data_IF_200494550854
#
_entry.id   IF_200494550854
#
_cell.length_a   1.000
_cell.length_b   1.000
_cell.length_c   1.000
_cell.angle_alpha   90.00
_cell.angle_beta   90.00
_cell.angle_gamma   90.00
#
_symmetry.space_group_name_H-M   'P 1'
#
loop_
_entity.id
_entity.type
_entity.pdbx_description
1 polymer ?
#
# COMPACT_ATOMS: atom_id res chain seq x y z
N UNK A 1 6.42 26.37 6.12
CA UNK A 1 5.95 25.02 6.37
C UNK A 1 5.86 24.37 5.47
N UNK A 2 5.78 22.87 6.00
CA UNK A 2 5.53 21.34 4.87
C UNK A 2 4.43 21.10 5.51
N UNK A 3 3.57 20.27 4.64
CA UNK A 3 2.39 19.86 4.99
C UNK A 3 2.64 18.05 3.93
N UNK A 4 2.49 17.15 4.76
CA UNK A 4 2.28 15.67 4.16
C UNK A 4 1.26 15.05 4.60
N UNK A 5 0.43 14.25 3.91
CA UNK A 5 -0.37 13.74 3.49
C UNK A 5 -0.61 12.30 3.67
N UNK A 6 -0.78 11.16 4.90
CA UNK A 6 0.39 9.54 4.61
C UNK A 6 -1.49 9.10 4.30
N UNK A 7 -1.33 8.56 2.97
CA UNK A 7 -2.85 7.87 2.37
C UNK A 7 -2.72 6.42 3.13
N UNK A 8 -1.38 5.81 3.72
CA UNK A 8 -1.73 4.16 3.94
C UNK A 8 -0.34 4.75 5.54
N UNK A 9 -1.44 5.45 6.41
CA UNK A 9 -0.75 5.51 7.67
C UNK A 9 -0.84 4.35 8.36
N UNK A 10 -1.05 3.32 7.97
CA UNK A 10 -0.90 1.46 8.66
C UNK A 10 0.34 1.60 8.62
N UNK A 11 1.28 1.81 6.94
CA UNK A 11 2.40 1.62 6.94
C UNK A 11 3.24 2.22 7.95
N UNK A 12 4.71 2.14 7.92
CA UNK A 12 5.86 3.14 8.96
C UNK A 12 6.60 3.83 7.47
N UNK A 13 7.33 4.49 7.42
CA UNK A 13 8.70 4.94 6.45
C UNK A 13 9.59 4.22 6.61
N UNK A 14 10.12 3.29 7.30
CA UNK A 14 10.89 2.13 7.03
C UNK A 14 10.34 1.33 6.40
N UNK A 15 9.88 1.11 5.56
CA UNK A 15 9.44 0.25 4.18
C UNK A 15 10.70 -1.45 4.21
N UNK A 16 10.40 -2.64 4.47
CA UNK A 16 11.46 -3.46 3.63
C UNK A 16 11.54 -3.34 2.43
N UNK A 17 13.07 -2.60 1.89
CA UNK A 17 13.49 -2.57 0.83
C UNK A 17 14.63 -3.46 0.30
N UNK A 18 14.77 -3.98 -0.74
CA UNK A 18 15.73 -4.79 -0.69
C UNK A 18 17.23 -4.11 -1.02
N UNK A 19 17.28 -2.49 -1.90
CA UNK A 19 18.60 -1.75 -2.16
C UNK A 19 18.98 -1.66 -0.47
N UNK A 20 17.95 -0.92 0.23
CA UNK A 20 18.57 -0.51 1.37
C UNK A 20 18.65 -1.33 2.69
N UNK A 21 17.59 -2.52 2.48
CA UNK A 21 17.88 -3.35 3.29
C UNK A 21 19.89 -3.90 2.90
N UNK A 22 20.04 -4.12 2.38
CA UNK A 22 21.55 -4.42 1.92
C UNK A 22 22.57 -3.21 2.56
N UNK A 23 22.12 -2.53 3.16
CA UNK A 23 23.13 -1.26 3.75
C UNK A 23 22.95 -1.85 4.79
N UNK A 24 24.19 -1.73 6.30
CA UNK A 24 24.52 -1.93 7.68
C UNK A 24 23.65 -1.26 8.17
N UNK A 25 23.10 0.20 7.60
CA UNK A 25 22.70 1.40 8.55
C UNK A 25 21.02 0.64 8.79
N UNK A 26 20.32 -0.02 7.81
CA UNK A 26 19.29 -0.48 7.53
C UNK A 26 18.97 -1.50 8.72
N UNK A 27 20.31 -2.63 9.10
CA UNK A 27 20.48 -3.96 9.96
C UNK A 27 20.21 -2.58 11.63
N UNK A 28 21.04 -1.56 11.77
CA UNK A 28 21.06 -1.40 12.99
C UNK A 28 19.74 -0.80 12.88
N UNK A 29 18.96 -0.56 12.26
CA UNK A 29 17.49 -0.28 12.80
C UNK A 29 17.12 -0.84 12.67
N UNK A 30 16.67 -2.22 12.27
CA UNK A 30 15.99 -3.34 12.68
C UNK A 30 16.57 -3.95 14.03
N UNK A 31 18.05 -3.93 14.24
CA UNK A 31 18.19 -4.41 15.56
C UNK A 31 17.73 -3.47 17.09
N UNK A 32 18.31 -1.92 16.92
CA UNK A 32 17.16 -0.84 17.71
C UNK A 32 16.19 -1.38 18.21
N UNK A 33 15.17 -1.69 16.88
CA UNK A 33 13.87 -1.88 16.98
C UNK A 33 13.57 -2.80 17.74
N UNK A 34 13.97 -3.90 17.14
CA UNK A 34 13.80 -5.49 17.96
C UNK A 34 14.00 -5.44 19.90
N UNK A 35 15.50 -4.53 20.13
CA UNK A 35 15.94 -4.41 21.18
C UNK A 35 14.65 -2.75 22.08
N UNK A 36 13.95 -2.32 21.68
CA UNK A 36 13.60 -1.23 21.35
C UNK A 36 14.39 -0.39 22.32
N UNK A 37 15.80 0.06 21.60
CA UNK A 37 16.74 0.94 22.49
C UNK A 37 16.35 2.43 21.49
N UNK A 38 15.27 2.44 20.53
CA UNK A 38 15.32 3.45 19.48
C UNK A 38 14.83 5.13 20.48
N UNK A 39 15.89 5.98 19.97
CA UNK A 39 14.88 7.47 20.80
C UNK A 39 13.79 7.80 20.16
N UNK A 40 12.63 8.53 20.48
CA UNK A 40 11.68 8.83 20.10
C UNK A 40 12.16 9.36 18.52
N UNK A 41 13.13 10.41 18.25
CA UNK A 41 13.19 11.14 16.93
C UNK A 41 13.75 9.90 15.82
N UNK A 42 14.63 8.60 16.33
CA UNK A 42 14.51 7.49 15.67
C UNK A 42 12.93 6.60 15.36
N UNK A 43 12.36 6.42 16.72
CA UNK A 43 11.11 6.00 16.17
C UNK A 43 10.11 6.24 15.15
N UNK A 44 9.97 7.59 15.05
CA UNK A 44 9.57 8.62 14.39
C UNK A 44 9.86 8.14 12.97
N UNK A 45 10.68 7.39 12.71
CA UNK A 45 10.95 6.80 11.23
C UNK A 45 11.02 5.66 11.23
N UNK A 46 11.62 4.70 12.25
CA UNK A 46 11.60 3.38 12.19
C UNK A 46 10.37 2.19 12.57
N UNK A 47 9.50 3.19 13.37
CA UNK A 47 7.57 3.02 13.80
C UNK A 47 6.81 2.21 12.73
N UNK A 48 6.61 1.21 13.06
CA UNK A 48 5.22 0.71 12.50
C UNK A 48 4.09 1.43 11.27
N UNK A 49 4.14 2.46 12.06
CA UNK A 49 2.87 3.50 11.72
C UNK A 49 3.28 4.71 11.38
N UNK A 50 2.67 5.92 10.54
CA UNK A 50 2.52 7.12 10.34
C UNK A 50 1.31 7.88 10.64
N UNK A 51 1.58 9.44 11.12
CA UNK A 51 0.57 9.81 11.19
C UNK A 51 -0.08 10.23 10.01
N UNK A 52 -1.64 10.41 10.07
CA UNK A 52 -2.15 10.49 9.34
C UNK A 52 -2.14 12.13 8.43
N UNK A 53 -1.59 12.93 9.09
CA UNK A 53 -1.50 14.31 8.06
C UNK A 53 0.10 14.43 9.55
N UNK A 54 0.71 15.32 8.53
CA UNK A 54 1.78 15.57 9.15
C UNK A 54 2.48 17.60 8.70
N UNK A 55 2.48 18.34 9.88
CA UNK A 55 2.67 20.09 9.39
C UNK A 55 3.83 19.97 9.92
N UNK A 56 5.43 20.81 9.45
CA UNK A 56 6.11 20.93 10.23
C UNK A 56 6.84 22.63 9.73
N UNK A 57 7.24 23.33 10.73
CA UNK A 57 7.86 24.31 10.55
C UNK A 57 9.29 24.67 10.04
N UNK A 58 9.25 24.18 8.88
CA UNK A 58 10.71 23.83 8.94
C UNK A 58 11.87 25.06 8.46
N UNK A 59 11.45 26.16 9.43
CA UNK A 59 12.48 27.44 9.80
C UNK A 59 12.86 27.20 11.41
N UNK A 60 11.99 26.64 11.83
CA UNK A 60 12.77 26.50 13.23
C UNK A 60 12.89 24.75 13.77
N UNK A 61 12.64 24.13 12.66
CA UNK A 61 13.04 22.78 13.02
C UNK A 61 12.71 22.42 11.53
N UNK A 62 13.98 22.25 10.71
CA UNK A 62 14.85 21.77 9.86
C UNK A 62 14.85 20.54 9.37
N UNK A 63 14.93 19.41 10.38
CA UNK A 63 14.75 17.92 10.64
C UNK A 63 13.34 17.15 10.70
N UNK A 64 12.24 18.38 10.73
CA UNK A 64 10.85 17.99 10.50
C UNK A 64 10.51 16.78 11.51
N UNK A 65 11.07 16.98 13.08
CA UNK A 65 11.08 16.24 14.22
C UNK A 65 9.41 16.58 14.71
N UNK A 66 9.51 17.45 14.97
CA UNK A 66 7.92 18.09 15.61
C UNK A 66 6.96 18.54 14.73
N UNK A 67 6.05 17.36 14.54
CA UNK A 67 4.72 17.34 13.99
C UNK A 67 3.79 18.10 14.61
N UNK A 68 3.33 18.91 13.80
CA UNK A 68 2.60 20.54 14.09
C UNK A 68 0.85 20.23 13.85
N UNK A 69 0.61 18.82 13.28
CA UNK A 69 -0.87 18.79 12.81
C UNK A 69 -1.61 18.52 13.89
N UNK A 70 -1.33 18.50 15.00
CA UNK A 70 -2.70 18.82 16.34
C UNK A 70 -2.23 19.83 17.25
N UNK A 71 -1.75 20.86 16.14
CA UNK A 71 -1.43 22.31 17.45
C UNK A 71 -2.22 23.54 17.03
N UNK A 72 -3.46 23.48 18.14
CA UNK A 72 -4.30 24.33 17.91
C UNK A 72 -4.01 25.72 17.22
N UNK A 73 -2.60 25.99 17.73
CA UNK A 73 -2.04 27.20 17.31
C UNK A 73 -1.81 27.57 15.42
N UNK A 74 -2.05 25.96 14.67
CA UNK A 74 -1.24 26.01 13.36
C UNK A 74 -2.23 25.27 12.74
N UNK A 75 -3.83 25.15 13.32
CA UNK A 75 -4.70 24.76 12.55
C UNK A 75 -5.18 25.47 11.37
N UNK A 76 -5.29 26.63 11.11
CA UNK A 76 -5.52 27.53 10.22
C UNK A 76 -4.65 27.07 9.36
N UNK A 77 -2.91 26.90 9.29
CA UNK A 77 -2.24 27.05 8.08
C UNK A 77 -2.38 25.24 7.81
N UNK A 78 -2.60 24.18 8.63
CA UNK A 78 -3.44 22.83 8.16
C UNK A 78 -3.73 22.42 7.58
N UNK A 79 -5.55 23.64 7.78
CA UNK A 79 -6.53 23.34 6.64
C UNK A 79 -6.37 24.09 5.47
N UNK A 80 -5.36 25.20 5.17
CA UNK A 80 -4.95 25.59 4.29
C UNK A 80 -3.83 25.25 3.34
N UNK A 81 -3.11 24.69 3.82
CA UNK A 81 -2.14 23.52 3.22
C UNK A 81 -2.95 22.32 2.46
N UNK A 82 -4.00 21.94 3.76
CA UNK A 82 -4.66 20.67 3.53
C UNK A 82 -5.82 20.88 1.88
N UNK A 83 -6.02 22.27 1.55
CA UNK A 83 -6.69 21.96 1.05
C UNK A 83 -6.21 22.84 -0.42
N UNK A 84 -4.80 23.11 -0.46
CA UNK A 84 -3.97 23.46 -1.52
C UNK A 84 -3.38 22.09 -1.91
N UNK A 85 -3.37 21.05 -1.20
CA UNK A 85 -2.52 19.65 -1.43
C UNK A 85 -3.79 18.72 -2.54
N UNK A 86 -5.11 18.97 -2.08
CA UNK A 86 -6.19 18.74 -2.49
C UNK A 86 -6.40 19.18 -3.74
N UNK A 87 -6.65 20.74 -4.07
CA UNK A 87 -6.74 21.19 -4.90
C UNK A 87 -5.58 20.71 -6.29
N UNK A 88 -4.07 21.17 -5.94
CA UNK A 88 -3.11 20.26 -7.00
C UNK A 88 -3.38 18.47 -6.97
N UNK A 89 -4.28 17.72 -6.58
CA UNK A 89 -3.92 16.28 -6.90
C UNK A 89 -5.37 16.75 -8.14
N UNK A 90 -6.28 17.35 -7.86
CA UNK A 90 -7.70 17.06 -8.47
C UNK A 90 -7.05 18.04 -10.06
N UNK A 91 -6.31 19.04 -9.99
CA UNK A 91 -5.79 19.54 -11.17
C UNK A 91 -5.01 19.40 -11.88
N UNK A 92 -3.99 18.49 -11.35
CA UNK A 92 -2.80 17.64 -12.07
C UNK A 92 -3.05 16.29 -12.53
N UNK A 93 -4.42 15.69 -11.98
CA UNK A 93 -5.09 14.45 -12.22
C UNK A 93 -3.92 13.49 -11.67
N UNK A 94 -3.33 13.65 -10.93
CA UNK A 94 -2.42 13.23 -10.20
C UNK A 94 -2.81 11.52 -10.07
N UNK A 95 -2.31 10.78 -11.29
CA UNK A 95 -2.68 8.97 -11.51
C UNK A 95 -1.98 8.52 -10.44
N UNK A 96 -1.78 8.21 -9.61
CA UNK A 96 -0.58 8.50 -8.54
C UNK A 96 -1.72 7.17 -7.13
N UNK A 97 -3.47 7.94 -7.37
CA UNK A 97 -4.55 7.62 -6.54
C UNK A 97 -5.28 6.04 -7.66
N UNK A 98 -4.69 5.97 -8.78
CA UNK A 98 -5.41 4.95 -9.24
C UNK A 98 -4.78 3.49 -9.06
N UNK A 99 -5.10 2.16 -8.41
CA UNK A 99 -4.88 1.14 -8.08
C UNK A 99 -3.37 0.73 -9.26
N UNK A 100 -2.53 0.19 -8.97
CA UNK A 100 -1.15 0.00 -10.28
C UNK A 100 -2.23 -0.77 -11.37
N UNK A 101 -2.75 -1.92 -10.89
CA UNK A 101 -3.34 -2.76 -12.06
C UNK A 101 -4.20 -2.13 -12.89
N UNK A 102 -5.38 -1.02 -12.61
CA UNK A 102 -5.62 -0.45 -13.55
C UNK A 102 -5.24 0.62 -14.15
N UNK A 103 -4.06 1.13 -13.51
CA UNK A 103 -3.49 2.42 -14.18
C UNK A 103 -2.86 1.69 -15.30
N UNK A 104 -2.51 0.65 -14.97
CA UNK A 104 -1.35 -0.38 -16.08
C UNK A 104 -2.51 -0.30 -16.97
N UNK A 105 -3.30 -1.19 -17.55
CA UNK A 105 -4.41 -1.21 -18.29
C UNK A 105 -4.93 -0.39 -19.16
N UNK A 106 -4.78 0.87 -18.66
CA UNK A 106 -5.43 2.55 -19.28
C UNK A 106 -3.71 2.63 -19.86
N UNK A 107 -2.75 2.40 -19.47
CA UNK A 107 -1.38 2.88 -19.78
C UNK A 107 -1.21 2.01 -21.77
N UNK A 108 -1.35 1.12 -21.52
CA UNK A 108 -1.35 -0.26 -22.99
C UNK A 108 -2.15 0.99 -23.77
N UNK A 109 -3.37 1.55 -23.29
CA UNK A 109 -3.77 2.33 -24.26
C UNK A 109 -3.51 3.63 -24.92
N UNK A 110 -2.95 4.62 -23.50
CA UNK A 110 -2.18 6.08 -23.83
C UNK A 110 -1.54 5.96 -23.04
N UNK A 111 -0.22 7.20 -22.99
CA UNK A 111 0.51 7.54 -22.01
C UNK A 111 0.25 7.99 -20.59
N UNK A 112 0.41 7.71 -19.60
CA UNK A 112 0.08 8.66 -18.28
C UNK A 112 -0.50 10.05 -18.54
N UNK A 113 0.49 11.20 -19.38
CA UNK A 113 0.33 12.54 -19.57
C UNK A 113 -1.13 12.31 -20.34
N UNK A 114 -1.41 11.93 -21.67
CA UNK A 114 -2.45 11.57 -22.55
C UNK A 114 -3.60 11.56 -21.70
N UNK A 115 -3.13 10.32 -20.49
CA UNK A 115 -4.61 10.04 -19.53
C UNK A 115 -5.31 11.32 -18.65
N UNK A 116 -3.93 12.04 -18.37
CA UNK A 116 -4.16 13.08 -16.99
C UNK A 116 -5.06 14.25 -17.82
N UNK A 117 -4.24 14.20 -19.26
CA UNK A 117 -4.98 15.14 -19.99
C UNK A 117 -6.77 15.30 -20.62
N UNK A 118 -6.93 13.90 -20.78
CA UNK A 118 -7.84 13.36 -21.82
C UNK A 118 -9.64 13.64 -20.41
N UNK A 119 -8.72 14.01 -19.77
CA UNK A 119 -10.31 14.51 -18.94
C UNK A 119 -10.81 12.81 -18.83
N UNK A 120 -10.72 11.55 -18.98
CA UNK A 120 -11.63 10.49 -18.50
C UNK A 120 -11.22 9.97 -16.87
N UNK A 121 -10.29 10.21 -15.86
CA UNK A 121 -10.31 10.12 -14.87
C UNK A 121 -10.74 11.57 -14.32
N UNK A 122 -11.54 11.00 -13.28
CA UNK A 122 -12.54 12.19 -12.14
C UNK A 122 -11.85 11.84 -10.71
N UNK A 123 -10.78 12.19 -10.80
CA UNK A 123 -9.59 12.61 -9.48
C UNK A 123 -10.86 12.64 -8.56
N UNK A 124 -11.22 13.77 -8.12
CA UNK A 124 -11.98 14.12 -7.11
C UNK A 124 -12.43 13.22 -6.29
N UNK A 125 -13.72 12.54 -6.73
CA UNK A 125 -14.31 11.15 -5.70
C UNK A 125 -13.09 10.39 -5.79
N UNK A 126 -12.17 9.71 -5.88
CA UNK A 126 -11.04 8.83 -6.20
C UNK A 126 -10.38 9.62 -4.90
N UNK A 127 -9.58 10.73 -4.99
CA UNK A 127 -8.74 11.41 -3.93
C UNK A 127 -9.94 11.75 -2.36
N UNK A 128 -11.26 11.81 -2.45
CA UNK A 128 -11.88 12.21 -0.98
C UNK A 128 -11.87 10.40 -0.90
N UNK A 129 -12.03 9.58 -1.76
CA UNK A 129 -12.05 7.92 -1.10
C UNK A 129 -10.44 7.94 -0.08
N UNK A 130 -9.84 7.92 -1.22
CA UNK A 130 -8.50 7.95 -0.65
C UNK A 130 -7.74 8.69 0.66
N UNK A 131 -8.39 10.11 1.14
CA UNK A 131 -8.40 11.00 2.29
C UNK A 131 -9.28 10.30 3.22
N UNK A 132 -10.14 9.25 2.97
CA UNK A 132 -11.00 8.79 4.38
C UNK A 132 -10.19 8.24 4.84
N UNK A 133 -9.24 7.13 4.54
CA UNK A 133 -7.71 6.31 4.96
C UNK A 133 -7.72 6.76 6.56
N UNK A 134 -7.51 5.88 7.30
CA UNK A 134 -7.04 6.51 8.70
C UNK A 134 -8.25 7.76 9.43
N UNK A 135 -9.28 8.23 8.74
CA UNK A 135 -9.97 9.42 9.07
C UNK A 135 -11.62 8.40 9.31
N UNK A 136 -11.90 8.26 8.21
CA UNK A 136 -13.27 7.76 8.33
C UNK A 136 -13.93 6.79 9.01
N UNK A 137 -15.25 6.67 9.89
CA UNK A 137 -15.75 5.49 10.29
C UNK A 137 -15.74 4.37 9.47
N UNK A 138 -16.38 3.41 9.78
CA UNK A 138 -16.42 1.94 9.06
C UNK A 138 -17.61 1.91 7.88
N UNK A 139 -18.69 2.64 8.54
CA UNK A 139 -19.89 2.56 7.63
C UNK A 139 -19.67 3.68 6.20
N UNK A 140 -18.83 4.80 6.39
CA UNK A 140 -18.15 5.64 5.50
C UNK A 140 -18.17 4.80 4.32
N UNK A 141 -16.70 4.06 4.87
CA UNK A 141 -15.82 3.41 4.06
C UNK A 141 -16.91 2.00 3.59
N UNK A 142 -17.73 1.40 3.97
CA UNK A 142 -18.62 0.42 3.17
C UNK A 142 -19.59 0.97 2.66
N UNK A 143 -20.10 1.86 2.68
CA UNK A 143 -20.53 2.41 1.27
C UNK A 143 -19.75 2.84 0.15
N UNK A 144 -18.40 2.87 0.19
CA UNK A 144 -17.99 3.11 -0.76
C UNK A 144 -16.93 1.63 -1.40
N UNK A 145 -17.10 0.56 -0.72
CA UNK A 145 -17.01 -0.73 -1.20
C UNK A 145 -18.13 -0.97 -2.50
N UNK A 146 -19.28 -0.41 -2.73
CA UNK A 146 -20.23 -0.68 -3.17
C UNK A 146 -20.31 0.47 -4.47
N UNK A 147 -19.28 1.40 -4.57
CA UNK A 147 -18.98 2.11 -5.75
C UNK A 147 -19.02 1.85 -7.04
N UNK A 148 -19.29 2.20 -8.91
CA UNK A 148 -18.86 1.80 -9.47
C UNK A 148 -17.25 1.73 -10.19
N UNK A 149 -16.76 2.89 -9.27
CA UNK A 149 -15.25 3.44 -9.43
C UNK A 149 -14.43 2.06 -8.63
N UNK A 150 -13.87 1.27 -9.58
CA UNK A 150 -12.72 0.28 -8.56
C UNK A 150 -11.89 0.90 -8.09
N UNK A 151 -10.87 2.53 -7.97
CA UNK A 151 -10.38 2.90 -7.41
C UNK A 151 -11.02 3.23 -6.08
N UNK A 152 -12.22 3.97 -6.53
CA UNK A 152 -12.88 4.35 -4.99
C UNK A 152 -13.51 2.60 -4.02
N UNK A 153 -13.71 1.48 -4.58
CA UNK A 153 -13.65 0.25 -3.56
C UNK A 153 -12.42 0.12 -3.27
N UNK A 154 -11.17 0.11 -3.63
CA UNK A 154 -10.21 -0.36 -3.42
C UNK A 154 -9.45 0.51 -2.25
N UNK A 155 -9.45 2.12 -2.25
CA UNK A 155 -9.38 2.52 -1.52
C UNK A 155 -10.56 2.57 0.31
N UNK A 156 -11.31 1.67 -0.07
CA UNK A 156 -12.17 1.63 0.75
C UNK A 156 -12.06 0.37 1.62
N UNK A 157 -11.87 -0.43 1.03
CA UNK A 157 -10.82 -1.59 1.46
C UNK A 157 -9.75 -1.47 2.02
N UNK A 158 -8.78 -0.38 1.86
CA UNK A 158 -7.17 -0.24 2.27
C UNK A 158 -7.83 0.56 3.91
N UNK A 159 -8.70 1.34 3.52
CA UNK A 159 -9.52 2.34 4.61
C UNK A 159 -9.83 1.48 5.82
N UNK A 160 -10.99 0.03 5.84
CA UNK A 160 -10.88 -0.85 6.27
C UNK A 160 -9.92 -1.69 7.06
N UNK A 161 -8.83 -1.70 6.53
CA UNK A 161 -7.25 -2.80 6.91
C UNK A 161 -6.45 -1.54 8.18
N UNK A 162 -7.27 -0.42 8.41
CA UNK A 162 -6.79 0.71 9.37
C UNK A 162 -7.65 0.13 10.95
N UNK A 163 -8.68 -0.17 10.97
CA UNK A 163 -9.51 -0.62 11.68
C UNK A 163 -9.14 -1.72 12.64
N UNK A 164 -8.86 -1.77 14.29
CA UNK A 164 -8.75 -2.79 14.54
C UNK A 164 -9.83 -3.87 15.19
N UNK A 165 -10.82 -3.46 14.76
CA UNK A 165 -11.94 -4.55 15.13
C UNK A 165 -12.92 -3.79 13.73
N UNK A 166 -13.52 -5.07 12.76
CA UNK A 166 -14.81 -4.62 12.10
C UNK A 166 -15.95 -5.60 12.87
N UNK A 167 -16.82 -4.76 12.30
CA UNK A 167 -18.11 -5.42 12.32
C UNK A 167 -18.80 -6.47 11.19
N UNK A 168 -19.46 -7.39 12.42
CA UNK A 168 -20.18 -8.85 11.55
C UNK A 168 -20.38 -8.41 9.51
N UNK A 169 -21.37 -7.28 9.61
CA UNK A 169 -21.93 -6.99 8.16
C UNK A 169 -20.44 -5.93 7.53
N UNK A 170 -19.26 -5.51 7.84
CA UNK A 170 -18.09 -5.34 7.30
C UNK A 170 -17.52 -6.38 6.72
N UNK A 171 -17.17 -6.96 7.71
CA UNK A 171 -16.68 -8.49 7.30
C UNK A 171 -17.69 -9.10 5.82
N UNK A 172 -18.63 -9.36 6.39
CA UNK A 172 -19.79 -9.85 5.07
C UNK A 172 -19.20 -9.18 3.40
N UNK A 173 -19.49 -8.20 3.44
CA UNK A 173 -19.10 -6.70 2.40
C UNK A 173 -17.82 -6.92 1.69
N UNK A 174 -16.55 -7.33 2.37
CA UNK A 174 -15.14 -7.75 2.33
C UNK A 174 -15.61 -9.28 1.92
N UNK A 175 -15.86 -10.23 2.62
CA UNK A 175 -15.84 -11.12 1.60
C UNK A 175 -16.94 -11.52 0.14
N UNK A 176 -18.00 -10.53 -0.01
CA UNK A 176 -18.18 -10.48 -1.19
C UNK A 176 -17.09 -10.07 -2.15
N UNK A 177 -16.07 -8.65 -1.50
CA UNK A 177 -15.47 -7.91 -2.42
C UNK A 177 -14.37 -9.10 -2.87
N UNK A 178 -14.07 -10.36 -2.14
CA UNK A 178 -13.37 -11.34 -2.58
C UNK A 178 -13.41 -11.43 -4.26
N UNK A 179 -14.33 -11.44 -4.35
CA UNK A 179 -14.51 -11.45 -6.29
C UNK A 179 -14.92 -10.62 -6.74
N UNK A 180 -14.53 -9.26 -6.36
CA UNK A 180 -14.62 -8.21 -7.32
C UNK A 180 -14.05 -8.20 -8.60
N UNK A 181 -14.50 -7.60 -9.50
CA UNK A 181 -13.89 -7.70 -11.40
C UNK A 181 -12.36 -6.93 -11.19
N UNK A 182 -12.40 -5.79 -10.13
CA UNK A 182 -10.38 -5.66 -9.96
C UNK A 182 -9.55 -6.43 -8.95
N UNK A 183 -8.78 -6.76 -9.62
CA UNK A 183 -7.58 -7.10 -8.68
C UNK A 183 -6.89 -6.70 -7.61
N UNK A 184 -7.21 -5.36 -8.02
CA UNK A 184 -6.45 -4.44 -6.52
C UNK A 184 -7.35 -4.26 -5.12
N UNK A 185 -8.92 -4.64 -5.86
CA UNK A 185 -10.08 -4.59 -4.45
C UNK A 185 -10.33 -5.92 -3.91
N UNK A 186 -9.74 -6.97 -5.05
CA UNK A 186 -9.93 -8.46 -4.44
C UNK A 186 -8.83 -8.22 -3.21
N UNK A 187 -7.72 -7.61 -3.37
CA UNK A 187 -6.19 -8.50 -2.86
C UNK A 187 -6.58 -7.36 -1.37
N UNK A 188 -7.02 -6.08 -1.76
CA UNK A 188 -7.04 -5.51 -0.34
C UNK A 188 -7.87 -5.75 0.98
N UNK A 189 -9.48 -6.47 0.01
CA UNK A 189 -10.30 -6.97 1.25
C UNK A 189 -9.52 -8.14 1.69
N UNK A 190 -8.76 -8.80 0.94
CA UNK A 190 -8.31 -10.36 1.40
C UNK A 190 -7.57 -9.68 2.73
N UNK A 191 -6.60 -8.70 2.39
CA UNK A 191 -5.54 -8.31 3.63
C UNK A 191 -6.41 -7.60 4.66
N UNK A 192 -7.45 -6.94 4.61
CA UNK A 192 -8.17 -6.91 5.15
C UNK A 192 -8.65 -7.74 6.32
N UNK A 193 -9.91 -8.42 5.54
CA UNK A 193 -9.83 -9.88 6.51
C UNK A 193 -9.11 -10.43 7.09
N UNK A 194 -8.06 -10.85 6.78
CA UNK A 194 -7.23 -12.09 7.53
C UNK A 194 -6.74 -11.04 8.50
N UNK A 195 -6.22 -9.84 8.31
CA UNK A 195 -6.12 -8.87 9.61
C UNK A 195 -7.19 -9.06 10.64
N UNK A 196 -8.39 -9.10 10.36
CA UNK A 196 -9.84 -8.75 10.96
C UNK A 196 -9.74 -10.20 11.55
N UNK A 197 -8.87 -11.25 11.64
CA UNK A 197 -9.42 -12.37 11.79
C UNK A 197 -10.15 -13.44 11.29
N UNK A 198 -10.37 -13.51 10.11
CA UNK A 198 -11.26 -14.58 8.76
C UNK A 198 -10.23 -14.20 7.81
N UNK A 199 -9.19 -15.67 8.22
CA UNK A 199 -8.44 -15.56 7.68
C UNK A 199 -8.63 -16.65 5.97
N UNK A 200 -9.34 -17.67 5.99
CA UNK A 200 -9.39 -19.00 5.60
C UNK A 200 -9.91 -18.47 3.65
N UNK A 201 -11.20 -17.57 3.54
CA UNK A 201 -11.80 -17.69 2.42
C UNK A 201 -10.55 -16.39 1.65
N UNK A 202 -9.96 -15.36 2.27
CA UNK A 202 -9.00 -14.31 2.17
C UNK A 202 -7.91 -15.18 1.27
N UNK A 203 -7.47 -15.81 2.43
CA UNK A 203 -5.86 -16.33 1.83
C UNK A 203 -5.99 -17.26 0.29
N UNK A 204 -7.61 -17.72 0.16
CA UNK A 204 -7.54 -18.29 -0.86
C UNK A 204 -7.45 -17.55 -2.47
N UNK A 205 -8.34 -16.58 -1.97
CA UNK A 205 -8.19 -15.32 -2.76
C UNK A 205 -6.93 -14.57 -3.73
N UNK A 206 -6.33 -14.68 -2.29
CA UNK A 206 -4.77 -14.34 -2.45
C UNK A 206 -3.59 -15.32 -3.33
N UNK A 207 -3.81 -16.51 -2.90
CA UNK A 207 -3.17 -17.13 -3.65
C UNK A 207 -3.47 -17.69 -4.92
N UNK A 208 -4.78 -17.34 -5.15
CA UNK A 208 -5.54 -16.88 -6.73
C UNK A 208 -4.91 -16.12 -7.37
N UNK A 209 -4.83 -15.16 -7.08
CA UNK A 209 -4.13 -13.76 -7.63
C UNK A 209 -2.46 -14.11 -7.82
N UNK A 210 -2.39 -15.00 -6.95
CA UNK A 210 -0.76 -15.15 -7.07
C UNK A 210 -0.36 -15.60 -7.83
N UNK A 211 -1.00 -16.67 -8.65
CA UNK A 211 -1.02 -17.67 -9.63
C UNK A 211 -1.68 -16.69 -10.81
N UNK A 212 -1.72 -15.78 -10.98
CA UNK A 212 -1.96 -14.80 -12.16
C UNK A 212 -1.14 -14.61 -12.89
N UNK A 213 -1.86 -14.41 -14.45
CA UNK A 213 -0.71 -14.30 -15.69
C UNK A 213 0.02 -12.72 -15.65
N UNK A 214 -0.83 -11.72 -15.36
CA UNK A 214 -0.16 -10.82 -15.26
C UNK A 214 0.09 -10.55 -13.92
N UNK A 215 1.86 -9.77 -13.93
CA UNK A 215 2.86 -9.77 -12.92
C UNK A 215 2.71 -8.47 -12.44
N UNK A 216 1.81 -7.28 -12.21
CA UNK A 216 1.62 -6.14 -11.73
C UNK A 216 0.41 -6.94 -10.40
N UNK A 217 -0.09 -7.75 -10.46
CA UNK A 217 -1.28 -8.67 -10.17
C UNK A 217 -0.56 -9.16 -8.82
N UNK A 218 0.32 -10.32 -9.74
CA UNK A 218 1.35 -11.72 -8.66
C UNK A 218 2.01 -10.48 -8.08
N UNK A 219 2.75 -9.37 -8.03
CA UNK A 219 3.57 -8.60 -7.25
C UNK A 219 2.81 -7.50 -6.18
N UNK A 220 1.41 -7.50 -6.09
CA UNK A 220 0.63 -6.74 -5.58
C UNK A 220 -0.04 -8.25 -4.28
N UNK A 221 -0.31 -9.51 -4.46
CA UNK A 221 -0.74 -10.40 -4.15
C UNK A 221 0.29 -11.03 -2.83
N UNK A 222 1.90 -10.95 -4.17
CA UNK A 222 3.06 -11.85 -2.77
C UNK A 222 3.43 -10.72 -1.71
N UNK A 223 3.38 -8.83 -2.10
CA UNK A 223 3.96 -8.25 -1.38
C UNK A 223 2.44 -8.63 -0.27
N UNK A 224 1.86 -8.51 -0.54
CA UNK A 224 0.32 -8.85 0.67
C UNK A 224 0.91 -10.02 1.85
N UNK A 225 0.68 -10.78 1.08
CA UNK A 225 1.48 -12.12 1.48
C UNK A 225 2.50 -11.69 2.61
N UNK A 226 3.26 -11.32 1.55
CA UNK A 226 4.99 -10.90 2.51
C UNK A 226 4.52 -10.48 3.74
N UNK A 227 3.73 -9.15 3.50
CA UNK A 227 3.53 -8.42 4.80
C UNK A 227 2.42 -8.81 5.76
N UNK A 228 1.52 -9.73 5.62
CA UNK A 228 0.86 -10.53 6.06
C UNK A 228 1.38 -11.59 7.69
N UNK A 229 2.81 -12.00 6.67
CA UNK A 229 3.47 -12.89 7.42
C UNK A 229 2.74 -14.28 8.05
N UNK A 230 3.19 -14.29 9.29
CA UNK A 230 2.81 -15.58 10.05
C UNK A 230 1.37 -15.92 9.71
N UNK A 231 0.53 -15.06 9.77
CA UNK A 231 -0.88 -14.79 9.40
C UNK A 231 -1.58 -16.14 8.04
N UNK A 232 -0.49 -15.78 6.86
CA UNK A 232 -0.39 -16.03 5.94
C UNK A 232 0.30 -17.54 5.16
N UNK A 233 0.45 -18.56 6.48
CA UNK A 233 1.36 -19.40 6.10
C UNK A 233 0.76 -20.60 5.73
N UNK A 234 -0.67 -20.73 5.19
CA UNK A 234 -1.13 -21.61 4.44
C UNK A 234 -0.62 -21.14 3.15
N UNK A 235 0.45 -20.19 2.80
CA UNK A 235 0.75 -19.33 1.58
C UNK A 235 2.12 -19.82 0.93
N UNK A 236 2.68 -20.59 1.87
CA UNK A 236 3.46 -20.78 1.85
C UNK A 236 4.07 -21.62 0.83
N UNK A 237 3.51 -22.90 0.06
CA UNK A 237 4.07 -23.83 -0.88
C UNK A 237 3.51 -22.54 -2.36
N UNK A 238 2.63 -21.74 -2.43
CA UNK A 238 2.07 -20.62 -3.65
C UNK A 238 3.16 -19.87 -3.88
N UNK A 239 3.41 -19.41 -2.67
CA UNK A 239 4.80 -18.15 -2.68
C UNK A 239 5.76 -18.62 -2.92
N UNK A 240 6.35 -20.48 -2.81
CA UNK A 240 7.86 -20.88 -3.77
C UNK A 240 7.49 -21.29 -4.47
N UNK A 241 6.18 -21.73 -5.28
CA UNK A 241 6.13 -21.76 -6.67
C UNK A 241 5.79 -20.77 -7.60
N UNK A 242 5.20 -19.47 -6.87
CA UNK A 242 5.39 -18.04 -7.58
C UNK A 242 7.10 -17.47 -7.74
N UNK A 243 7.62 -18.03 -6.62
CA UNK A 243 9.77 -17.71 -7.07
C UNK A 243 9.72 -18.08 -7.71
N UNK A 244 9.69 -20.00 -7.74
CA UNK A 244 10.50 -20.38 -9.34
C UNK A 244 9.79 -19.41 -10.64
N UNK A 245 8.38 -19.51 -10.75
CA UNK A 245 8.12 -19.02 -11.95
C UNK A 245 8.46 -17.44 -12.06
N UNK A 246 8.84 -16.79 -10.90
CA UNK A 246 9.66 -15.54 -11.33
C UNK A 246 10.77 -15.72 -12.16
N UNK A 247 11.72 -16.40 -11.19
CA UNK A 247 13.25 -16.67 -11.45
C UNK A 247 13.23 -17.20 -13.06
N UNK A 248 12.57 -18.22 -13.39
CA UNK A 248 12.18 -18.78 -14.94
C UNK A 248 12.16 -17.11 -15.58
N UNK A 249 10.69 -16.22 -15.66
CA UNK A 249 10.92 -14.83 -15.98
C UNK A 249 12.38 -14.15 -16.03
N UNK A 250 12.85 -13.74 -15.51
CA UNK A 250 13.95 -12.84 -14.77
C UNK A 250 15.12 -13.49 -13.62
N UNK A 251 16.24 -14.73 -14.05
CA UNK A 251 16.85 -15.17 -13.56
C UNK A 251 17.60 -14.11 -12.61
N UNK A 252 17.71 -15.12 -11.10
CA UNK A 252 18.67 -14.28 -10.27
C UNK A 252 19.70 -13.53 -10.24
N UNK A 253 20.59 -14.43 -11.50
CA UNK A 253 21.87 -13.19 -12.01
C UNK A 253 22.04 -12.07 -12.99
N UNK A 254 20.84 -12.14 -13.28
CA UNK A 254 20.59 -10.99 -14.14
C UNK A 254 21.08 -9.49 -13.70
N UNK A 255 21.75 -9.07 -14.64
CA UNK A 255 22.23 -8.10 -13.78
C UNK A 255 20.74 -6.55 -13.37
N UNK A 256 20.39 -6.12 -12.56
CA UNK A 256 19.87 -4.76 -12.39
C UNK A 256 19.30 -4.15 -13.35
N UNK A 257 20.67 -3.51 -14.25
CA UNK A 257 20.89 -2.97 -15.37
C UNK A 257 20.13 -3.45 -16.55
N UNK A 258 19.51 -4.37 -16.67
CA UNK A 258 18.93 -4.96 -17.78
C UNK A 258 17.24 -5.12 -17.24
N UNK A 259 16.80 -4.23 -18.48
CA UNK A 259 15.31 -4.00 -18.04
C UNK A 259 14.50 -4.75 -18.58
N UNK A 260 13.30 -6.08 -18.54
CA UNK A 260 12.99 -6.65 -19.36
C UNK A 260 11.76 -5.71 -19.76
N UNK A 261 11.02 -6.17 -20.70
CA UNK A 261 10.03 -5.75 -21.62
C UNK A 261 8.51 -5.64 -21.06
N UNK A 262 8.22 -4.75 -21.26
CA UNK A 262 6.80 -5.08 -20.01
C UNK A 262 6.52 -5.47 -18.93
N UNK A 263 5.96 -5.88 -18.45
CA UNK A 263 5.41 -6.68 -17.00
C UNK A 263 6.84 -7.57 -16.43
N UNK A 264 7.65 -8.00 -17.24
CA UNK A 264 8.48 -9.16 -17.22
C UNK A 264 9.31 -8.80 -15.79
N UNK A 265 9.59 -7.05 -16.16
CA UNK A 265 10.43 -6.98 -15.09
C UNK A 265 10.42 -6.97 -13.67
N UNK A 266 8.69 -6.80 -13.29
CA UNK A 266 8.22 -7.28 -12.37
C UNK A 266 8.34 -8.59 -11.58
N UNK A 267 8.67 -9.18 -12.61
CA UNK A 267 9.46 -10.88 -11.51
C UNK A 267 10.59 -10.50 -10.65
N UNK A 268 11.32 -9.55 -10.78
CA UNK A 268 12.21 -8.92 -9.35
C UNK A 268 11.29 -9.15 -8.37
N UNK A 269 10.41 -8.28 -8.69
CA UNK A 269 9.85 -7.70 -7.28
C UNK A 269 8.69 -8.79 -6.72
N UNK A 270 8.32 -9.92 -7.32
CA UNK A 270 8.00 -11.00 -6.79
C UNK A 270 8.57 -11.76 -6.51
N UNK A 271 9.76 -11.82 -6.80
CA UNK A 271 10.76 -12.77 -6.10
C UNK A 271 11.31 -12.35 -4.75
N UNK A 272 11.35 -10.96 -4.81
CA UNK A 272 12.13 -10.76 -3.51
C UNK A 272 10.91 -10.70 -2.63
N UNK A 273 9.29 -10.24 -2.73
CA UNK A 273 8.65 -10.61 -1.77
C UNK A 273 8.35 -11.94 -1.50
N UNK A 274 8.44 -13.14 -2.73
CA UNK A 274 8.73 -14.62 -2.20
C UNK A 274 10.03 -14.63 -0.93
N UNK A 275 10.86 -14.67 -1.49
CA UNK A 275 12.00 -15.18 -1.03
C UNK A 275 11.89 -14.34 1.00
N UNK A 276 11.44 -13.03 0.82
CA UNK A 276 11.50 -12.21 2.06
C UNK A 276 10.42 -13.26 3.04
N UNK A 277 9.34 -13.14 2.60
CA UNK A 277 8.17 -14.32 2.95
C UNK A 277 8.52 -15.70 3.37
N UNK A 278 9.27 -16.67 2.94
CA UNK A 278 10.04 -17.68 2.92
C UNK A 278 10.95 -17.57 4.05
N UNK A 279 11.82 -16.77 3.69
CA UNK A 279 12.62 -16.22 4.98
C UNK A 279 12.28 -15.76 6.71
N UNK A 280 10.76 -15.09 6.51
CA UNK A 280 10.04 -15.06 8.09
C UNK A 280 10.08 -16.29 8.49
N UNK A 281 9.52 -16.93 7.74
CA UNK A 281 8.26 -18.72 8.31
C UNK A 281 9.53 -19.56 8.60
N UNK A 282 10.90 -19.48 8.16
CA UNK A 282 12.34 -20.10 8.68
C UNK A 282 13.11 -20.00 10.07
N UNK A 283 12.33 -18.85 10.38
CA UNK A 283 13.05 -18.39 11.77
C UNK A 283 12.00 -18.57 13.08
#
# INVERSE_FOLDING_TARGET
YLYIRNYMPQLGYNQPTVWPDSGEIRHEFYRLTDSKKMTPAQWHFAGPKRPVEELYDCQVDPQNLKNLADSEAHQKTLKRLRNAHRKHITQTVDLGFLPESEAWEMFAKQTGWELGQGGHVNMGPIQRAAAQVGTADETALVKNLQSKNASIRYWAALGLAHHQELRLETKQQLSKALTDPSPAVRIEAANTLVRAGDPNPALRALIKDLAHENLIIVTHAARTIELLGPKAMIAKAPMAAALKRAETIRPPDTPATVVLPGDKDLAMFVAFSCRAFLNQLAK
#
